data_IF_669481567891
#
_entry.id   IF_669481567891
#
_cell.length_a   1.000
_cell.length_b   1.000
_cell.length_c   1.000
_cell.angle_alpha   90.00
_cell.angle_beta   90.00
_cell.angle_gamma   90.00
#
_symmetry.space_group_name_H-M   'P 1'
#
loop_
_entity.id
_entity.type
_entity.pdbx_description
1 polymer ?
#
# COMPACT_ATOMS: atom_id res chain seq x y z
N UNK A 1 20.31 -15.97 8.37
CA UNK A 1 19.25 -15.14 8.06
C UNK A 1 18.04 -15.25 8.49
N UNK A 2 17.05 -14.12 8.76
CA UNK A 2 15.47 -14.77 8.76
C UNK A 2 15.09 -14.64 7.46
N UNK A 3 14.74 -16.13 6.98
CA UNK A 3 14.13 -15.74 5.59
C UNK A 3 12.83 -14.74 5.68
N UNK A 4 12.57 -14.24 4.53
CA UNK A 4 11.84 -12.98 4.44
C UNK A 4 10.07 -13.41 4.77
N UNK A 5 9.59 -14.63 5.06
CA UNK A 5 8.57 -14.99 5.83
C UNK A 5 8.50 -14.66 7.28
N UNK A 6 10.06 -14.74 8.25
CA UNK A 6 10.02 -14.39 9.63
C UNK A 6 9.59 -12.93 9.72
N UNK A 7 10.52 -12.28 8.96
CA UNK A 7 10.08 -10.83 8.92
C UNK A 7 8.73 -10.12 8.83
N UNK A 8 7.86 -11.00 8.02
CA UNK A 8 6.68 -10.64 7.36
C UNK A 8 5.85 -11.20 8.63
N UNK A 9 5.97 -12.10 9.41
CA UNK A 9 5.36 -12.93 10.45
C UNK A 9 5.56 -11.97 11.70
N UNK A 10 6.98 -11.36 12.34
CA UNK A 10 7.19 -10.38 12.99
C UNK A 10 6.65 -8.61 13.13
N UNK A 11 7.06 -8.35 11.53
CA UNK A 11 5.99 -6.90 11.29
C UNK A 11 4.36 -7.58 11.77
N UNK A 12 3.83 -8.56 11.53
CA UNK A 12 2.07 -8.71 11.49
C UNK A 12 2.07 -8.59 13.21
N UNK A 13 2.59 -9.04 13.64
CA UNK A 13 2.85 -9.04 15.08
C UNK A 13 2.65 -8.16 16.38
N UNK A 14 3.66 -7.78 15.67
CA UNK A 14 3.87 -5.77 16.06
C UNK A 14 2.86 -5.19 15.67
N UNK A 15 2.23 -5.44 14.72
CA UNK A 15 1.27 -4.37 14.45
C UNK A 15 -0.05 -4.94 14.42
N UNK A 16 0.17 -6.12 15.12
CA UNK A 16 -1.13 -6.61 15.69
C UNK A 16 -1.43 -5.79 17.67
N UNK A 17 -0.08 -5.84 18.18
CA UNK A 17 0.12 -5.50 19.57
C UNK A 17 -0.07 -3.92 19.80
N UNK A 18 0.43 -3.04 18.43
CA UNK A 18 -0.25 -1.75 18.66
C UNK A 18 -1.15 -1.51 18.47
N UNK A 19 -2.07 -2.06 17.25
CA UNK A 19 -3.35 -1.95 17.46
C UNK A 19 -4.13 -2.42 18.67
N UNK A 20 -4.39 -3.44 19.42
CA UNK A 20 -4.65 -3.83 19.69
C UNK A 20 -4.51 -2.97 21.59
N UNK A 21 -2.88 -2.68 21.33
CA UNK A 21 -2.74 -1.83 22.82
C UNK A 21 -3.32 -0.27 22.68
N UNK A 22 -2.86 0.31 21.54
CA UNK A 22 -3.51 1.14 21.05
C UNK A 22 -5.34 1.65 21.43
N UNK A 23 -6.01 0.33 21.43
CA UNK A 23 -7.53 0.55 21.78
C UNK A 23 -7.53 0.17 22.82
N UNK A 24 -6.96 -0.58 23.78
CA UNK A 24 -7.03 -0.58 25.01
C UNK A 24 -6.46 0.63 25.67
N UNK A 25 -5.81 0.62 25.64
CA UNK A 25 -5.06 2.17 26.14
C UNK A 25 -6.22 3.47 25.98
N UNK A 26 -6.52 3.64 24.54
CA UNK A 26 -8.22 4.59 24.35
C UNK A 26 -9.16 4.21 25.37
N UNK A 27 -9.63 3.33 25.71
CA UNK A 27 -10.50 2.77 26.43
C UNK A 27 -10.71 2.64 27.86
N UNK A 28 -9.38 2.20 28.37
CA UNK A 28 -8.99 2.45 29.76
C UNK A 28 -9.48 3.15 30.33
N UNK A 29 -10.44 3.25 31.78
CA UNK A 29 -10.95 4.25 32.44
C UNK A 29 -11.98 5.34 31.87
N UNK A 30 -12.53 5.06 30.44
CA UNK A 30 -13.42 5.88 30.26
C UNK A 30 -14.98 5.37 30.65
N UNK A 31 -15.74 5.87 31.30
CA UNK A 31 -17.20 5.08 31.35
C UNK A 31 -18.02 5.22 30.07
N UNK A 32 -18.31 3.88 29.81
CA UNK A 32 -19.35 3.89 28.32
C UNK A 32 -20.75 4.56 28.55
N UNK A 33 -20.89 5.58 28.75
CA UNK A 33 -21.75 6.26 29.13
C UNK A 33 -21.94 7.26 28.11
N UNK A 34 -22.68 7.12 26.92
CA UNK A 34 -23.07 8.19 25.90
C UNK A 34 -23.55 7.03 24.88
N UNK A 35 -24.04 7.42 23.95
CA UNK A 35 -24.56 6.93 22.44
C UNK A 35 -23.75 7.44 21.67
N UNK A 36 -22.95 6.10 21.55
CA UNK A 36 -21.72 6.46 20.36
C UNK A 36 -21.66 5.65 19.12
N UNK A 37 -22.29 6.48 18.09
CA UNK A 37 -23.22 5.77 16.63
C UNK A 37 -21.92 4.90 15.86
N UNK A 38 -20.38 5.18 16.44
CA UNK A 38 -19.76 4.02 15.42
C UNK A 38 -18.38 4.08 16.46
N UNK A 39 -17.68 3.21 16.36
CA UNK A 39 -16.47 2.41 16.91
C UNK A 39 -15.48 3.90 16.38
N UNK A 40 -15.55 4.41 15.71
CA UNK A 40 -14.32 5.84 15.65
C UNK A 40 -14.62 6.81 15.91
N UNK A 41 -16.08 7.37 17.04
CA UNK A 41 -16.24 8.27 17.44
C UNK A 41 -15.26 8.15 19.15
N UNK A 42 -14.62 8.92 19.99
CA UNK A 42 -14.30 8.83 21.01
C UNK A 42 -15.40 8.82 21.85
N UNK A 43 -15.72 8.04 23.01
CA UNK A 43 -16.55 8.96 24.31
C UNK A 43 -16.27 10.33 24.43
N UNK A 44 -16.80 10.61 25.26
CA UNK A 44 -17.33 12.32 25.61
C UNK A 44 -16.29 12.76 25.95
N UNK A 45 -15.61 11.32 27.25
CA UNK A 45 -14.64 11.88 28.04
C UNK A 45 -13.03 11.93 27.57
N UNK A 46 -13.58 11.25 26.61
CA UNK A 46 -11.33 10.65 26.33
C UNK A 46 -10.94 11.91 26.00
N UNK A 47 -9.76 11.77 26.85
CA UNK A 47 -8.71 13.13 26.58
C UNK A 47 -8.01 12.35 25.53
N UNK A 48 -7.31 11.24 25.83
CA UNK A 48 -6.58 10.24 25.12
C UNK A 48 -6.56 10.41 23.65
N UNK A 49 -7.93 10.03 23.06
CA UNK A 49 -8.09 10.11 21.41
C UNK A 49 -7.48 10.62 20.55
N UNK A 50 -7.22 12.28 20.87
CA UNK A 50 -6.55 13.44 20.13
C UNK A 50 -4.76 12.99 19.59
N UNK A 51 -4.60 12.18 21.00
CA UNK A 51 -3.02 12.10 21.41
C UNK A 51 -2.67 10.62 20.67
N UNK A 52 -3.60 9.59 20.79
CA UNK A 52 -3.56 8.45 20.43
C UNK A 52 -3.37 8.75 18.43
N UNK A 53 -4.44 9.52 17.88
CA UNK A 53 -4.75 9.70 16.39
C UNK A 53 -3.26 10.32 16.06
N UNK A 54 -2.97 11.49 16.83
CA UNK A 54 -1.98 12.08 16.29
C UNK A 54 -0.42 11.26 16.39
N UNK A 55 -0.24 10.05 17.41
CA UNK A 55 0.85 8.96 17.38
C UNK A 55 0.67 8.38 16.21
N UNK A 56 -0.47 7.56 15.88
CA UNK A 56 -0.85 6.69 14.93
C UNK A 56 -0.68 7.24 13.72
N UNK A 57 -1.09 8.73 13.86
CA UNK A 57 -0.49 9.43 12.27
C UNK A 57 0.80 9.70 12.26
N UNK A 58 1.77 10.26 13.29
CA UNK A 58 3.17 10.04 13.10
C UNK A 58 3.47 8.50 12.38
N UNK A 59 3.65 7.36 13.42
CA UNK A 59 4.33 5.80 12.90
C UNK A 59 3.18 5.71 11.31
N UNK A 60 2.21 6.48 10.86
CA UNK A 60 1.66 5.73 9.61
C UNK A 60 2.72 7.06 8.72
N UNK A 61 2.94 7.39 8.88
CA UNK A 61 3.87 9.00 7.67
C UNK A 61 5.21 8.36 8.37
N UNK A 62 5.94 7.90 9.06
CA UNK A 62 7.37 7.57 8.98
C UNK A 62 7.17 6.01 8.43
N UNK A 63 6.35 5.29 8.09
CA UNK A 63 6.01 3.99 7.85
C UNK A 63 6.17 4.05 6.33
N UNK A 64 5.49 4.95 6.13
CA UNK A 64 5.13 5.25 4.15
C UNK A 64 6.59 5.70 4.27
N UNK A 65 7.36 6.53 4.44
CA UNK A 65 8.86 6.91 4.53
C UNK A 65 9.88 5.79 3.96
N UNK A 66 10.08 4.95 4.65
CA UNK A 66 10.34 3.53 5.05
C UNK A 66 10.30 2.87 3.46
N UNK A 67 8.67 2.48 3.81
CA UNK A 67 7.92 1.66 2.63
C UNK A 67 8.71 2.43 1.10
N UNK A 68 8.45 4.07 1.04
CA UNK A 68 9.16 4.74 -0.24
C UNK A 68 10.62 4.24 -0.26
N UNK A 69 11.33 4.50 0.30
CA UNK A 69 13.08 4.44 0.33
C UNK A 69 13.55 3.41 -0.02
N UNK A 70 12.40 2.14 0.51
CA UNK A 70 12.67 0.25 0.08
C UNK A 70 12.73 -0.03 -1.20
N UNK A 71 11.23 0.27 -1.37
CA UNK A 71 11.15 0.19 -2.84
C UNK A 71 12.09 1.73 -3.83
N UNK A 72 12.10 2.17 -3.27
CA UNK A 72 13.14 2.95 -4.70
C UNK A 72 14.52 2.48 -4.75
N UNK A 73 14.92 1.82 -4.05
CA UNK A 73 16.43 1.21 -3.59
C UNK A 73 16.25 0.03 -4.51
N UNK A 74 14.70 -1.16 -4.37
CA UNK A 74 14.77 -2.16 -4.86
C UNK A 74 14.12 -2.19 -6.48
N UNK A 75 13.57 -1.22 -6.63
CA UNK A 75 13.36 -0.94 -8.24
C UNK A 75 14.44 -0.21 -8.90
N UNK A 76 15.66 0.17 -8.43
CA UNK A 76 17.08 1.07 -9.09
C UNK A 76 17.79 -0.28 -9.08
N UNK A 77 17.78 -1.16 -7.64
CA UNK A 77 18.98 -2.09 -7.86
C UNK A 77 18.29 -3.10 -8.91
N UNK A 78 16.91 -3.54 -8.86
CA UNK A 78 16.42 -4.65 -10.23
C UNK A 78 16.43 -3.98 -11.35
N UNK A 79 16.74 -2.48 -11.99
CA UNK A 79 16.64 -2.01 -13.25
C UNK A 79 18.69 -2.25 -13.21
N UNK A 80 19.53 -1.92 -12.40
CA UNK A 80 20.92 -1.81 -12.43
C UNK A 80 21.25 -3.46 -12.91
N UNK A 81 20.56 -4.75 -12.53
CA UNK A 81 20.86 -6.30 -12.73
C UNK A 81 20.06 -6.17 -14.04
N UNK A 82 19.15 -5.62 -14.09
CA UNK A 82 18.60 -5.69 -15.98
C UNK A 82 19.50 -4.95 -16.95
N UNK A 83 20.03 -4.11 -16.47
CA UNK A 83 20.81 -3.30 -17.76
C UNK A 83 22.52 -4.11 -17.71
N UNK A 84 22.98 -4.69 -16.71
CA UNK A 84 23.94 -4.95 -16.48
C UNK A 84 24.61 -6.77 -16.27
N UNK A 85 23.65 -7.70 -16.31
CA UNK A 85 23.51 -8.93 -16.21
C UNK A 85 23.65 -9.49 -17.74
N UNK A 86 24.50 -10.05 -18.77
CA UNK A 86 24.57 -10.86 -19.50
C UNK A 86 23.56 -11.86 -19.64
N UNK A 87 23.30 -13.00 -18.44
CA UNK A 87 22.73 -13.86 -18.36
C UNK A 87 20.65 -13.49 -18.34
N UNK A 88 20.33 -14.05 -19.27
CA UNK A 88 19.06 -14.30 -20.23
C UNK A 88 17.98 -14.46 -18.76
N UNK A 89 18.61 -15.77 -18.12
CA UNK A 89 17.39 -16.07 -17.07
C UNK A 89 17.40 -14.99 -16.09
N UNK A 90 18.79 -14.17 -15.81
CA UNK A 90 18.90 -12.99 -14.37
C UNK A 90 18.15 -12.09 -14.76
N UNK A 91 18.26 -11.69 -16.56
CA UNK A 91 17.82 -10.66 -16.82
C UNK A 91 16.08 -10.64 -17.22
N UNK A 92 15.54 -11.60 -16.90
CA UNK A 92 13.79 -12.00 -17.39
C UNK A 92 13.47 -11.87 -15.58
N UNK A 93 14.20 -12.30 -14.36
CA UNK A 93 13.83 -12.59 -13.40
C UNK A 93 13.72 -11.17 -12.89
N UNK A 94 14.84 -10.48 -13.46
CA UNK A 94 14.82 -9.22 -12.67
C UNK A 94 13.88 -8.20 -13.04
N UNK A 95 13.24 -8.67 -14.31
CA UNK A 95 12.18 -7.57 -15.23
C UNK A 95 10.84 -8.04 -14.71
N UNK A 96 10.98 -9.47 -14.11
CA UNK A 96 9.61 -9.78 -13.67
C UNK A 96 9.43 -9.66 -12.25
N UNK A 97 10.42 -9.19 -11.20
CA UNK A 97 11.02 -8.17 -9.89
C UNK A 97 10.18 -6.92 -10.12
N UNK A 98 10.73 -6.83 -11.26
CA UNK A 98 10.53 -4.79 -11.42
C UNK A 98 9.38 -4.26 -11.71
N UNK A 99 8.71 -5.64 -12.44
CA UNK A 99 7.10 -5.02 -13.14
C UNK A 99 5.88 -5.68 -11.64
N UNK A 100 6.54 -6.35 -10.73
CA UNK A 100 5.54 -6.77 -9.55
C UNK A 100 5.69 -5.86 -8.85
N UNK A 101 7.19 -5.04 -8.49
CA UNK A 101 7.08 -3.92 -7.17
C UNK A 101 6.67 -2.73 -7.47
N UNK A 102 6.43 -2.46 -9.40
CA UNK A 102 6.04 -1.54 -9.64
C UNK A 102 4.07 -1.56 -9.59
N UNK A 103 3.18 -3.18 -9.77
CA UNK A 103 2.32 -2.83 -9.31
C UNK A 103 2.23 -2.90 -7.26
N UNK A 104 2.85 -3.68 -6.75
CA UNK A 104 3.23 -3.24 -5.15
C UNK A 104 3.03 -1.93 -4.76
N UNK A 105 4.19 -0.76 -5.74
CA UNK A 105 3.85 0.44 -5.33
C UNK A 105 2.69 0.95 -5.29
N UNK A 106 1.95 0.51 -6.75
CA UNK A 106 0.19 1.15 -6.86
C UNK A 106 -0.59 0.45 -5.95
N UNK A 107 -0.22 -0.31 -5.46
CA UNK A 107 -1.56 -0.90 -4.34
C UNK A 107 -1.10 -0.21 -2.97
N UNK A 108 0.24 -0.09 -2.58
CA UNK A 108 1.10 1.00 -1.56
C UNK A 108 0.34 2.41 -1.69
N UNK A 109 -0.12 3.50 -2.74
CA UNK A 109 -0.43 4.10 -2.91
C UNK A 109 -1.33 4.47 -2.84
N UNK A 110 -2.67 3.49 -3.54
CA UNK A 110 -4.21 3.17 -3.34
C UNK A 110 -4.28 3.22 -1.78
N UNK A 111 -3.54 2.56 -0.57
CA UNK A 111 -3.84 2.23 0.44
C UNK A 111 -3.52 3.79 1.27
N UNK A 112 -2.57 3.90 1.07
CA UNK A 112 -2.09 5.32 1.50
C UNK A 112 -3.23 6.26 1.70
N UNK A 113 -3.38 6.89 0.65
CA UNK A 113 -4.39 7.32 -0.08
C UNK A 113 -5.71 7.28 0.28
N UNK A 114 -6.32 6.15 0.80
CA UNK A 114 -7.64 5.71 1.55
C UNK A 114 -7.06 6.19 2.93
N UNK A 115 -5.54 5.56 3.66
CA UNK A 115 -5.98 5.91 5.36
C UNK A 115 -5.77 7.33 5.29
N UNK A 116 -4.79 8.36 4.66
CA UNK A 116 -4.85 9.30 4.78
C UNK A 116 -5.75 10.19 4.38
N UNK A 117 -6.60 9.63 3.76
CA UNK A 117 -8.17 10.34 3.85
C UNK A 117 -9.25 10.55 4.93
N UNK A 118 -8.59 9.33 5.40
CA UNK A 118 -9.18 8.86 6.81
C UNK A 118 -9.10 9.03 8.22
N UNK A 119 -7.85 9.34 7.98
CA UNK A 119 -6.91 9.67 9.42
C UNK A 119 -7.04 11.35 9.36
N UNK A 120 -6.39 11.97 8.01
CA UNK A 120 -6.86 13.71 8.12
C UNK A 120 -8.13 13.98 7.66
N UNK A 121 -9.21 13.47 7.39
CA UNK A 121 -11.05 14.05 7.55
C UNK A 121 -11.24 13.88 8.77
N UNK A 122 -10.89 12.90 9.27
CA UNK A 122 -11.57 12.44 10.63
C UNK A 122 -11.29 13.91 11.40
N UNK A 123 -9.85 14.36 11.46
CA UNK A 123 -9.21 15.48 12.36
C UNK A 123 -9.26 17.02 11.88
N UNK A 124 -9.80 16.77 10.73
CA UNK A 124 -9.99 18.47 9.56
C UNK A 124 -11.34 18.48 10.40
N UNK A 125 -11.73 17.90 10.19
CA UNK A 125 -13.90 17.69 10.59
C UNK A 125 -14.13 18.66 12.08
N UNK A 126 -13.24 17.34 12.76
CA UNK A 126 -13.73 17.68 14.25
C UNK A 126 -12.98 19.22 14.55
N UNK A 127 -11.78 19.81 13.96
CA UNK A 127 -11.50 20.78 14.14
C UNK A 127 -12.28 22.15 13.46
N UNK A 128 -13.36 21.45 12.67
CA UNK A 128 -14.56 22.15 12.36
C UNK A 128 -15.87 21.84 12.87
N UNK A 129 -16.24 21.07 13.50
CA UNK A 129 -17.21 20.82 14.77
C UNK A 129 -17.98 22.22 14.32
N UNK A 130 -17.59 23.28 15.28
CA UNK A 130 -18.34 24.35 15.38
C UNK A 130 -19.04 25.23 14.46
N UNK A 131 -18.57 24.88 13.72
CA UNK A 131 -19.09 25.28 12.26
C UNK A 131 -19.85 24.80 11.38
N UNK A 132 -20.05 23.42 11.56
CA UNK A 132 -21.03 22.33 10.64
C UNK A 132 -22.18 22.09 11.17
N UNK A 133 -23.28 22.08 10.84
CA UNK A 133 -24.48 21.71 11.40
C UNK A 133 -24.40 20.11 11.71
N UNK A 134 -25.08 19.83 12.86
CA UNK A 134 -24.85 18.41 13.76
C UNK A 134 -25.17 17.08 12.79
N UNK A 135 -25.96 17.54 11.72
CA UNK A 135 -26.68 16.53 10.75
C UNK A 135 -25.78 16.35 9.66
N UNK A 136 -25.27 17.05 9.44
CA UNK A 136 -24.15 16.99 8.14
C UNK A 136 -22.76 16.40 9.18
N UNK A 137 -22.45 16.52 9.83
CA UNK A 137 -21.59 16.38 11.12
C UNK A 137 -21.20 14.73 10.83
N UNK A 138 -22.65 14.69 11.52
CA UNK A 138 -22.77 13.07 12.04
C UNK A 138 -23.51 11.76 11.33
N UNK A 139 -23.29 12.19 9.71
CA UNK A 139 -23.21 11.24 8.56
C UNK A 139 -21.75 11.92 8.06
N UNK A 140 -21.15 12.48 7.84
CA UNK A 140 -19.97 12.95 7.22
C UNK A 140 -18.78 12.16 8.31
N UNK A 141 -18.86 11.84 9.58
CA UNK A 141 -18.08 11.51 9.96
C UNK A 141 -17.57 9.91 10.10
N UNK A 142 -19.02 9.29 10.10
CA UNK A 142 -18.83 7.94 9.94
C UNK A 142 -18.15 7.20 8.20
N UNK A 143 -18.12 8.30 7.53
CA UNK A 143 -17.99 7.82 6.65
C UNK A 143 -16.43 7.96 6.05
N UNK A 144 -15.71 8.67 6.54
CA UNK A 144 -14.51 8.71 6.45
C UNK A 144 -13.65 7.63 7.05
N UNK A 145 -13.70 7.32 7.88
CA UNK A 145 -12.97 5.50 8.38
C UNK A 145 -13.77 4.06 7.74
N UNK A 146 -15.10 4.59 6.45
CA UNK A 146 -15.53 3.88 5.34
C UNK A 146 -14.54 3.63 4.15
N UNK A 147 -13.85 4.96 3.73
CA UNK A 147 -12.95 4.67 2.90
C UNK A 147 -11.40 3.86 3.01
N UNK A 148 -11.63 3.51 4.25
CA UNK A 148 -10.07 2.44 3.94
C UNK A 148 -10.88 0.91 4.15
N UNK A 149 -12.31 1.17 3.61
CA UNK A 149 -12.56 -0.17 3.09
C UNK A 149 -12.94 -0.52 1.72
N UNK A 150 -12.62 0.65 1.03
CA UNK A 150 -11.67 0.64 -0.34
C UNK A 150 -10.67 -0.29 -0.49
N UNK A 151 -10.16 -0.93 0.59
CA UNK A 151 -8.48 -2.00 0.95
C UNK A 151 -9.13 -3.36 0.67
N UNK A 152 -10.77 -3.32 0.86
CA UNK A 152 -11.13 -4.78 0.22
C UNK A 152 -10.80 -5.14 -1.21
N UNK A 153 -10.96 -4.29 -2.11
CA UNK A 153 -10.55 -4.00 -3.42
C UNK A 153 -9.21 -4.60 -3.46
N UNK A 154 -8.49 -4.61 -2.91
CA UNK A 154 -7.06 -4.71 -2.76
C UNK A 154 -6.46 -5.87 -3.52
N UNK A 155 -6.99 -6.90 -2.98
CA UNK A 155 -6.72 -8.42 -3.84
C UNK A 155 -7.95 -8.41 -5.23
N UNK A 156 -8.80 -8.05 -5.31
CA UNK A 156 -9.22 -7.63 -6.53
C UNK A 156 -8.44 -7.04 -7.97
N UNK A 157 -7.86 -6.15 -7.07
CA UNK A 157 -6.80 -5.44 -7.97
C UNK A 157 -5.34 -6.14 -8.06
N UNK A 158 -4.87 -7.22 -7.32
CA UNK A 158 -4.00 -7.80 -7.44
C UNK A 158 -4.29 -8.73 -8.54
N UNK A 159 -5.42 -9.65 -8.09
CA UNK A 159 -5.82 -10.75 -9.20
C UNK A 159 -5.72 -10.16 -10.42
N UNK A 160 -6.24 -8.67 -10.88
CA UNK A 160 -6.45 -7.88 -12.45
C UNK A 160 -5.02 -8.20 -12.91
N UNK A 161 -3.97 -7.56 -11.94
CA UNK A 161 -2.77 -7.27 -12.26
C UNK A 161 -2.12 -8.70 -12.75
N UNK A 162 -2.16 -9.50 -12.00
CA UNK A 162 -1.52 -10.83 -12.10
C UNK A 162 -2.00 -11.35 -13.28
N UNK A 163 -3.25 -11.37 -13.44
CA UNK A 163 -3.37 -11.52 -15.03
C UNK A 163 -3.29 -10.80 -15.93
N UNK A 164 -3.30 -9.74 -15.56
CA UNK A 164 -2.35 -9.04 -17.09
C UNK A 164 -0.74 -9.66 -17.10
N UNK A 165 -0.44 -9.68 -15.92
CA UNK A 165 0.90 -9.77 -16.22
C UNK A 165 1.07 -11.00 -16.78
N UNK A 166 0.49 -11.90 -16.81
CA UNK A 166 0.44 -13.60 -16.92
C UNK A 166 -0.22 -13.48 -18.69
N UNK A 167 -1.34 -12.71 -18.86
CA UNK A 167 -1.53 -12.75 -20.75
C UNK A 167 -0.42 -11.63 -21.24
N UNK A 168 0.14 -10.65 -20.61
CA UNK A 168 1.30 -10.24 -21.17
C UNK A 168 2.47 -11.19 -21.53
N UNK A 169 2.69 -11.90 -20.45
CA UNK A 169 3.43 -13.02 -21.17
C UNK A 169 3.47 -13.99 -21.74
N UNK A 170 1.92 -14.66 -22.08
CA UNK A 170 1.81 -15.52 -23.07
C UNK A 170 1.57 -14.56 -24.61
N UNK A 171 1.51 -13.50 -24.80
CA UNK A 171 1.91 -12.69 -25.59
C UNK A 171 3.15 -12.53 -26.29
N UNK A 172 4.15 -12.45 -25.35
CA UNK A 172 5.37 -11.90 -25.59
C UNK A 172 6.07 -13.39 -25.87
N UNK A 173 6.08 -15.03 -25.43
CA UNK A 173 6.04 -15.58 -25.77
C UNK A 173 5.87 -16.65 -27.39
N UNK A 174 4.44 -15.62 -27.26
CA UNK A 174 4.11 -16.06 -28.77
C UNK A 174 4.59 -15.28 -29.60
N UNK A 175 5.02 -13.53 -29.38
CA UNK A 175 5.52 -12.62 -30.03
C UNK A 175 6.95 -13.40 -30.71
N UNK A 176 7.67 -14.41 -29.51
CA UNK A 176 9.01 -14.32 -29.99
C UNK A 176 8.84 -15.89 -30.93
N UNK A 177 7.87 -16.57 -30.54
CA UNK A 177 8.05 -17.68 -30.93
C UNK A 177 7.47 -17.74 -32.53
N UNK A 178 6.75 -16.75 -32.87
CA UNK A 178 5.72 -16.28 -34.36
C UNK A 178 7.13 -15.68 -35.13
N UNK A 179 7.62 -15.10 -34.55
CA UNK A 179 8.98 -14.21 -35.31
C UNK A 179 9.31 -15.00 -36.23
N UNK A 180 8.92 -15.16 -37.43
CA UNK A 180 9.92 -15.39 -38.64
C UNK A 180 11.39 -15.13 -38.37
N UNK A 181 12.47 -15.86 -38.57
CA UNK A 181 14.30 -15.95 -38.48
C UNK A 181 14.76 -15.14 -39.42
N UNK A 182 14.33 -13.83 -39.40
CA UNK A 182 14.74 -13.04 -40.28
C UNK A 182 16.55 -12.03 -39.34
N UNK A 183 17.52 -12.56 -39.42
CA UNK A 183 18.22 -11.92 -38.11
C UNK A 183 18.82 -10.93 -38.38
N UNK A 184 18.46 -10.25 -39.65
CA UNK A 184 18.64 -9.01 -39.00
C UNK A 184 17.36 -8.22 -38.61
N UNK A 185 16.05 -8.42 -38.50
CA UNK A 185 15.05 -8.27 -37.41
C UNK A 185 15.66 -8.36 -36.00
N UNK A 186 15.94 -9.65 -36.32
CA UNK A 186 16.71 -9.79 -34.48
C UNK A 186 17.82 -9.21 -33.77
N UNK A 187 18.95 -8.87 -34.91
CA UNK A 187 20.00 -8.28 -34.62
C UNK A 187 19.32 -6.69 -34.17
N UNK A 188 18.29 -6.45 -34.59
CA UNK A 188 17.40 -4.78 -34.28
C UNK A 188 17.18 -4.98 -33.48
N UNK A 189 15.80 -5.81 -32.94
CA UNK A 189 15.61 -5.84 -31.80
C UNK A 189 16.07 -6.00 -30.56
N UNK A 190 17.72 -6.41 -30.63
CA UNK A 190 18.53 -6.99 -29.70
C UNK A 190 19.51 -5.48 -29.42
N UNK A 191 19.74 -4.98 -30.09
CA UNK A 191 20.00 -3.01 -30.40
C UNK A 191 19.46 -2.20 -29.30
N UNK A 192 17.92 -2.23 -29.88
CA UNK A 192 17.29 -1.37 -29.35
C UNK A 192 16.90 -1.31 -27.60
N UNK A 193 16.43 -3.09 -27.35
CA UNK A 193 16.63 -3.86 -26.11
C UNK A 193 17.81 -3.34 -25.34
N UNK A 194 18.86 -3.24 -25.52
CA UNK A 194 20.10 -2.85 -25.45
C UNK A 194 20.39 -1.70 -25.03
N UNK A 195 19.92 -0.57 -25.68
CA UNK A 195 20.17 0.81 -25.62
C UNK A 195 19.05 1.66 -24.86
N UNK A 196 17.64 0.91 -24.19
CA UNK A 196 16.70 1.38 -23.04
C UNK A 196 17.30 1.18 -21.62
#
# INVERSE_FOLDING_TARGET
MPTGNSISIILLVIQLILAVGTHLYGFLGVPLAGYVPMCTYPPKLNSNFDLINEFRTFVMVLCIGITLVILYFSVKTERLIHQRSYDTRTRYTAFENMNTSKSVCTLIVIQFSSILISSFGVTIIRKFEPVIPQEIFHTIIPFLPGVTYANLCLPVVIYYRTIQAIRRRKTRIVTITSASADVESHIKWLNETWRM
#
